data_IF_428064940808
#
_entry.id   IF_428064940808
#
_cell.length_a   1.000
_cell.length_b   1.000
_cell.length_c   1.000
_cell.angle_alpha   90.00
_cell.angle_beta   90.00
_cell.angle_gamma   90.00
#
_symmetry.space_group_name_H-M   'P 1'
#
loop_
_entity.id
_entity.type
_entity.pdbx_description
1 polymer ?
#
# COMPACT_ATOMS: atom_id res chain seq x y z
N UNK A 1 0.92 59.06 -9.84
CA UNK A 1 0.78 58.19 -8.90
C UNK A 1 1.52 57.09 -9.28
N UNK A 2 2.05 56.72 -8.97
CA UNK A 2 2.89 55.43 -9.08
C UNK A 2 2.68 54.46 -9.94
N UNK A 3 3.78 53.96 -10.85
CA UNK A 3 3.68 53.37 -12.04
C UNK A 3 4.21 52.33 -11.87
N UNK A 4 3.79 50.87 -11.89
CA UNK A 4 4.26 49.65 -12.06
C UNK A 4 3.36 48.32 -12.95
N UNK A 5 3.64 48.88 -14.43
CA UNK A 5 2.88 46.92 -14.99
C UNK A 5 3.93 46.58 -14.86
N UNK A 6 4.14 45.10 -14.03
CA UNK A 6 5.09 44.20 -14.34
C UNK A 6 5.54 43.71 -15.68
N UNK A 7 5.83 43.91 -16.02
CA UNK A 7 6.35 43.51 -17.31
C UNK A 7 7.36 42.30 -17.61
N UNK A 8 7.00 41.11 -16.76
CA UNK A 8 7.59 39.80 -16.82
C UNK A 8 7.71 39.24 -18.36
N UNK A 9 9.16 39.68 -18.70
CA UNK A 9 9.11 39.47 -20.03
C UNK A 9 9.75 37.55 -19.83
N UNK A 10 8.73 37.12 -21.05
CA UNK A 10 8.63 35.74 -20.84
C UNK A 10 9.79 35.22 -21.62
N UNK A 11 11.04 35.31 -21.01
CA UNK A 11 12.06 34.50 -21.52
C UNK A 11 12.11 32.71 -21.86
N UNK A 12 12.58 32.52 -22.98
CA UNK A 12 12.09 30.75 -23.39
C UNK A 12 12.74 30.44 -22.06
N UNK A 13 13.96 30.54 -20.92
CA UNK A 13 14.55 30.37 -19.62
C UNK A 13 13.29 30.07 -19.17
N UNK A 14 12.59 30.99 -18.73
CA UNK A 14 11.49 31.03 -17.96
C UNK A 14 10.18 30.22 -18.32
N UNK A 15 9.92 30.03 -19.55
CA UNK A 15 9.01 28.91 -20.04
C UNK A 15 9.55 27.47 -19.80
N UNK A 16 11.05 27.22 -19.92
CA UNK A 16 11.60 25.95 -20.03
C UNK A 16 11.57 25.14 -18.52
N UNK A 17 11.50 26.41 -17.43
CA UNK A 17 11.95 25.80 -16.04
C UNK A 17 10.40 26.10 -15.42
N UNK A 18 9.53 26.41 -15.94
CA UNK A 18 8.20 26.45 -15.90
C UNK A 18 7.41 25.14 -16.43
N UNK A 19 7.65 24.70 -17.09
CA UNK A 19 7.45 23.45 -17.77
C UNK A 19 8.13 21.92 -17.28
N UNK A 20 9.70 21.98 -16.61
CA UNK A 20 9.68 21.48 -15.87
C UNK A 20 9.42 21.42 -14.51
N UNK A 21 8.43 22.11 -14.00
CA UNK A 21 8.12 22.23 -12.52
C UNK A 21 6.92 21.71 -12.73
N UNK A 22 5.86 21.39 -13.81
CA UNK A 22 4.64 21.11 -14.05
C UNK A 22 5.10 19.45 -14.06
N UNK A 23 5.82 19.26 -15.12
CA UNK A 23 6.32 18.29 -15.28
C UNK A 23 6.34 16.83 -13.66
N UNK A 24 7.68 17.42 -13.40
CA UNK A 24 8.06 17.50 -11.18
C UNK A 24 6.61 16.81 -10.45
N UNK A 25 6.34 18.22 -10.52
CA UNK A 25 4.40 18.08 -9.86
C UNK A 25 3.17 17.12 -10.35
N UNK A 26 3.49 16.68 -11.84
CA UNK A 26 2.59 15.28 -12.29
C UNK A 26 3.24 14.42 -12.38
N UNK A 27 4.61 14.17 -11.53
CA UNK A 27 5.15 12.80 -11.55
C UNK A 27 4.69 12.83 -9.86
N UNK A 28 5.09 13.38 -8.87
CA UNK A 28 4.46 13.64 -7.75
C UNK A 28 2.98 13.08 -7.19
N UNK A 29 1.97 13.90 -7.82
CA UNK A 29 0.72 13.62 -7.77
C UNK A 29 0.62 12.14 -8.09
N UNK A 30 1.48 11.76 -9.18
CA UNK A 30 0.73 10.20 -9.97
C UNK A 30 1.06 9.49 -9.24
N UNK A 31 2.07 9.31 -8.30
CA UNK A 31 3.25 8.76 -7.66
C UNK A 31 2.46 8.31 -6.57
N UNK A 32 2.16 9.78 -5.67
CA UNK A 32 1.64 9.81 -4.24
C UNK A 32 0.03 9.15 -4.53
N UNK A 33 -0.77 9.06 -5.49
CA UNK A 33 -1.86 8.94 -5.96
C UNK A 33 -2.12 7.12 -6.19
N UNK A 34 -0.99 6.53 -6.55
CA UNK A 34 -0.58 5.31 -7.05
C UNK A 34 -0.80 4.60 -5.44
N UNK A 35 0.46 4.93 -4.32
CA UNK A 35 0.62 5.15 -2.96
C UNK A 35 -0.70 4.78 -2.38
N UNK A 36 -1.40 5.84 -2.35
CA UNK A 36 -2.88 5.99 -1.66
C UNK A 36 -3.64 4.78 -2.15
N UNK A 37 -3.61 4.46 -3.52
CA UNK A 37 -4.72 3.55 -4.27
C UNK A 37 -4.08 2.09 -3.78
N UNK A 38 -2.50 1.84 -3.36
CA UNK A 38 -2.24 0.39 -2.69
C UNK A 38 -2.88 0.17 -1.79
N UNK A 39 -2.96 1.69 -0.85
CA UNK A 39 -3.20 1.84 0.65
C UNK A 39 -4.75 1.75 0.52
N UNK A 40 -5.67 2.11 -0.02
CA UNK A 40 -7.11 2.16 -0.01
C UNK A 40 -7.78 0.80 -0.76
N UNK A 41 -7.45 0.27 -1.17
CA UNK A 41 -7.84 -1.02 -1.87
C UNK A 41 -8.09 -2.44 -0.56
N UNK A 42 -9.49 -2.04 -0.82
CA UNK A 42 -9.52 -3.12 0.44
C UNK A 42 -9.28 -4.67 -0.10
N UNK A 43 -8.38 -5.27 0.52
CA UNK A 43 -8.17 -6.96 0.10
C UNK A 43 -9.27 -8.07 0.47
N UNK A 44 -9.11 -8.74 -0.97
CA UNK A 44 -10.04 -9.66 -0.35
C UNK A 44 -9.59 -10.98 0.03
N UNK A 45 -9.61 -10.63 1.46
CA UNK A 45 -9.06 -11.41 3.03
C UNK A 45 -10.10 -12.82 2.76
N UNK A 46 -10.67 -13.22 2.36
CA UNK A 46 -11.65 -13.91 2.40
C UNK A 46 -11.25 -15.39 0.90
N UNK A 47 -11.01 -14.71 -0.23
CA UNK A 47 -10.59 -15.45 -1.21
C UNK A 47 -9.23 -15.64 -0.53
N UNK A 48 -7.98 -14.53 -0.48
CA UNK A 48 -6.75 -14.82 -0.06
C UNK A 48 -6.60 -15.89 0.62
N UNK A 49 -7.53 -16.12 2.23
CA UNK A 49 -6.95 -16.76 2.86
C UNK A 49 -8.03 -18.49 2.55
N UNK A 50 -9.04 -18.59 2.25
CA UNK A 50 -9.23 -19.54 1.65
C UNK A 50 -7.79 -20.06 0.33
N UNK A 51 -7.34 -19.78 -0.38
CA UNK A 51 -6.33 -19.87 -1.02
C UNK A 51 -4.84 -20.50 0.47
N UNK A 52 -4.04 -19.51 1.03
CA UNK A 52 -3.48 -19.42 2.26
C UNK A 52 -3.65 -20.96 2.94
N UNK A 53 -4.73 -21.26 3.43
CA UNK A 53 -5.72 -22.04 3.90
C UNK A 53 -5.54 -23.37 3.17
N UNK A 54 -5.44 -23.84 1.75
CA UNK A 54 -6.08 -24.85 1.05
C UNK A 54 -5.65 -26.20 1.22
N UNK A 55 -4.13 -26.30 1.84
CA UNK A 55 -3.17 -27.15 2.21
C UNK A 55 -3.51 -27.11 3.79
N UNK A 56 -4.13 -26.99 4.70
CA UNK A 56 -4.05 -26.62 5.91
C UNK A 56 -5.28 -28.00 6.48
N UNK A 57 -4.38 -28.62 7.27
CA UNK A 57 -4.78 -30.02 7.66
C UNK A 57 -6.02 -29.97 8.65
N UNK A 58 -6.37 -28.25 9.80
CA UNK A 58 -7.14 -27.64 10.10
C UNK A 58 -8.43 -26.16 9.25
N UNK A 59 -8.38 -26.78 8.15
CA UNK A 59 -8.68 -26.16 7.53
C UNK A 59 -9.79 -24.65 7.66
N UNK A 60 -10.79 -24.71 9.02
CA UNK A 60 -11.27 -24.01 9.48
C UNK A 60 -10.86 -23.14 10.55
N UNK A 61 -10.14 -23.90 10.80
CA UNK A 61 -9.03 -22.73 11.98
C UNK A 61 -8.26 -22.30 11.81
N UNK A 62 -7.56 -22.43 10.39
CA UNK A 62 -6.74 -21.27 9.43
C UNK A 62 -7.29 -20.12 8.90
N UNK A 63 -8.28 -20.45 8.06
CA UNK A 63 -9.10 -19.25 7.63
C UNK A 63 -9.46 -18.74 8.62
N UNK A 64 -9.83 -18.82 9.89
CA UNK A 64 -10.32 -17.97 11.10
C UNK A 64 -9.42 -17.28 11.78
N UNK A 65 -8.15 -17.54 11.79
CA UNK A 65 -7.25 -16.88 12.29
C UNK A 65 -6.34 -15.97 11.08
N UNK A 66 -6.34 -16.80 9.75
CA UNK A 66 -6.29 -15.85 8.65
C UNK A 66 -7.00 -14.65 8.23
N UNK A 67 -7.79 -14.54 8.49
CA UNK A 67 -9.07 -13.68 8.17
C UNK A 67 -9.16 -12.81 9.36
N UNK A 68 -8.66 -12.91 10.90
CA UNK A 68 -8.50 -12.03 11.63
C UNK A 68 -7.01 -11.41 11.51
N UNK A 69 -6.15 -12.10 11.17
CA UNK A 69 -4.98 -11.10 10.57
C UNK A 69 -4.70 -10.16 9.45
N UNK A 70 -5.66 -10.90 8.30
CA UNK A 70 -5.83 -9.87 7.41
C UNK A 70 -6.95 -8.55 7.71
N UNK A 71 -7.92 -8.84 8.46
CA UNK A 71 -8.26 -7.77 8.41
C UNK A 71 -7.73 -6.71 9.42
N UNK A 72 -7.01 -6.80 10.59
CA UNK A 72 -6.19 -6.13 11.03
C UNK A 72 -4.52 -5.74 9.98
N UNK A 73 -3.99 -6.25 9.31
CA UNK A 73 -2.81 -6.20 8.59
C UNK A 73 -3.11 -5.48 7.36
N UNK A 74 -4.29 -5.82 6.68
CA UNK A 74 -4.86 -5.71 5.16
C UNK A 74 -3.94 -6.56 4.16
N UNK A 75 -3.14 -7.37 4.73
CA UNK A 75 -2.41 -8.23 3.92
C UNK A 75 -2.10 -9.88 4.27
N UNK A 76 -2.35 -10.84 3.58
CA UNK A 76 -1.87 -12.21 3.41
C UNK A 76 -0.98 -12.47 2.56
N UNK A 77 0.40 -13.15 3.00
CA UNK A 77 1.60 -13.55 2.39
C UNK A 77 1.25 -14.59 1.31
N UNK A 78 1.73 -14.80 -0.01
CA UNK A 78 1.84 -15.45 -0.90
C UNK A 78 1.98 -17.14 -0.70
N UNK A 79 1.42 -17.74 -1.35
CA UNK A 79 1.47 -19.52 -0.89
C UNK A 79 0.71 -19.70 -0.06
N UNK A 80 1.18 -21.25 -0.10
CA UNK A 80 0.15 -21.78 1.50
C UNK A 80 0.91 -21.97 2.76
N UNK A 81 2.48 -21.57 2.79
CA UNK A 81 3.01 -21.32 4.22
C UNK A 81 4.06 -20.93 3.42
N UNK A 82 4.57 -20.40 5.22
CA UNK A 82 6.24 -19.21 4.55
C UNK A 82 5.70 -18.10 3.77
N UNK A 83 6.49 -17.22 3.37
CA UNK A 83 6.66 -15.91 3.31
C UNK A 83 5.59 -14.63 3.99
N UNK A 84 5.86 -15.50 5.31
CA UNK A 84 5.22 -13.82 6.40
C UNK A 84 6.17 -12.92 6.24
N UNK A 85 7.47 -12.67 5.65
CA UNK A 85 8.45 -11.23 5.77
C UNK A 85 7.73 -10.62 4.75
N UNK A 86 7.28 -11.42 3.83
CA UNK A 86 6.26 -9.86 2.80
C UNK A 86 5.11 -9.12 3.48
N UNK A 87 4.75 -9.71 4.00
CA UNK A 87 3.62 -9.02 5.38
C UNK A 87 4.20 -9.02 6.66
N UNK A 88 4.91 -7.75 7.22
CA UNK A 88 5.97 -7.74 8.54
C UNK A 88 4.17 -7.65 9.80
N UNK A 89 3.36 -6.99 9.12
CA UNK A 89 2.44 -7.02 10.67
C UNK A 89 1.76 -8.56 10.65
N UNK A 90 1.48 -9.31 9.73
CA UNK A 90 0.86 -10.44 9.72
C UNK A 90 2.05 -11.46 10.35
N UNK A 91 3.30 -11.43 10.19
CA UNK A 91 4.75 -12.51 10.79
C UNK A 91 4.40 -11.92 12.14
N UNK A 92 4.53 -10.77 12.63
CA UNK A 92 4.39 -10.48 14.11
C UNK A 92 3.33 -10.21 14.78
N UNK A 93 2.38 -10.75 13.93
CA UNK A 93 1.04 -10.95 14.99
C UNK A 93 0.76 -12.30 16.02
N UNK A 94 0.72 -12.10 17.51
CA UNK A 94 0.76 -12.87 18.20
C UNK A 94 -0.68 -12.55 19.31
N UNK A 95 -0.80 -14.19 19.47
CA UNK A 95 -1.65 -14.35 20.99
C UNK A 95 -1.62 -13.58 21.66
N UNK A 96 -2.41 -13.65 23.36
CA UNK A 96 -2.30 -12.91 24.14
C UNK A 96 -1.48 -13.98 24.93
N UNK A 97 -1.15 -15.31 24.75
CA UNK A 97 -0.12 -16.22 25.42
C UNK A 97 1.59 -16.24 24.49
N UNK A 98 1.68 -14.99 23.61
CA UNK A 98 3.13 -14.53 22.91
C UNK A 98 3.68 -15.16 21.91
N UNK A 99 3.10 -16.43 21.37
CA UNK A 99 2.63 -17.34 20.42
C UNK A 99 2.26 -16.63 19.41
N UNK A 100 2.84 -17.33 18.11
CA UNK A 100 2.33 -16.46 16.55
C UNK A 100 1.39 -16.93 16.36
N UNK A 101 0.29 -16.33 15.75
CA UNK A 101 -0.93 -16.03 15.51
C UNK A 101 -0.97 -16.77 14.14
N UNK A 102 -0.72 -16.17 13.51
CA UNK A 102 -1.30 -16.05 12.08
C UNK A 102 -0.82 -17.63 11.21
N UNK A 103 -1.31 -17.88 10.16
CA UNK A 103 -0.77 -19.52 9.50
C UNK A 103 -0.01 -18.97 8.58
#
# INVERSE_FOLDING_TARGET
>A
MIKAANNMAFNKTTLMLVVLCFILIHELEIYGRIQYMVAAQKIDCEGKCKYRCSKASRNKMCIRACNTCCDRCNCVPPGTSGNEDVCPCYANMTTHGGRHKCP
#
